data_IF_289387069430
#
_entry.id   IF_289387069430
#
_cell.length_a   1.000
_cell.length_b   1.000
_cell.length_c   1.000
_cell.angle_alpha   90.00
_cell.angle_beta   90.00
_cell.angle_gamma   90.00
#
_symmetry.space_group_name_H-M   'P 1'
#
loop_
_entity.id
_entity.type
_entity.pdbx_description
1 polymer ?
#
# COMPACT_ATOMS: atom_id res chain seq x y z
N UNK A 1 12.31 -8.38 10.77
CA UNK A 1 11.41 -9.73 10.98
C UNK A 1 10.21 -8.80 10.90
N UNK A 2 9.28 -9.03 9.68
CA UNK A 2 8.06 -8.02 9.79
C UNK A 2 6.90 -8.87 9.71
N UNK A 3 6.11 -8.69 10.92
CA UNK A 3 4.95 -9.73 10.88
C UNK A 3 3.88 -8.76 9.72
N UNK A 4 3.33 -9.63 8.88
CA UNK A 4 2.21 -9.56 7.70
C UNK A 4 0.94 -10.18 7.88
N UNK A 5 -0.11 -8.95 7.97
CA UNK A 5 -1.41 -9.52 7.36
C UNK A 5 -1.71 -9.26 5.54
N UNK A 6 -2.41 -10.36 4.97
CA UNK A 6 -2.43 -10.47 3.86
C UNK A 6 -3.92 -10.60 3.90
N UNK A 7 -5.06 -10.04 2.80
CA UNK A 7 -6.26 -10.79 2.14
C UNK A 7 -6.75 -10.13 0.93
N UNK A 8 -7.57 -10.31 0.87
CA UNK A 8 -8.57 -9.17 -0.57
C UNK A 8 -8.84 -7.98 0.25
N UNK A 9 -9.09 -7.20 -0.75
CA UNK A 9 -9.30 -5.92 -0.89
C UNK A 9 -10.61 -5.26 -0.59
N UNK A 10 -11.26 -5.07 0.88
CA UNK A 10 -12.37 -5.42 1.09
C UNK A 10 -13.34 -4.01 0.61
N UNK A 11 -14.88 -4.55 0.99
CA UNK A 11 -15.36 -3.59 -0.28
C UNK A 11 -16.10 -2.50 -0.01
N UNK A 12 -15.35 -2.20 1.91
CA UNK A 12 -15.79 -0.97 2.39
C UNK A 12 -14.99 -0.83 3.39
N UNK A 13 -15.28 0.11 4.04
CA UNK A 13 -14.39 0.16 5.39
C UNK A 13 -14.33 -1.06 6.69
N UNK A 14 -13.53 -1.59 7.11
CA UNK A 14 -13.00 -2.70 7.73
C UNK A 14 -12.00 -2.26 8.78
N UNK A 15 -11.98 -3.00 9.85
CA UNK A 15 -10.74 -3.15 10.97
C UNK A 15 -10.22 -4.21 11.10
N UNK A 16 -8.86 -4.15 10.92
CA UNK A 16 -7.34 -5.22 11.45
C UNK A 16 -7.23 -4.66 13.05
N UNK A 17 -7.30 -5.78 13.62
CA UNK A 17 -6.60 -5.58 15.05
C UNK A 17 -5.01 -6.67 14.84
N UNK A 18 -4.60 -5.55 15.59
CA UNK A 18 -2.96 -6.33 15.05
C UNK A 18 -2.55 -5.96 16.79
N UNK A 19 -1.88 -6.78 17.63
CA UNK A 19 -0.91 -7.31 18.95
C UNK A 19 0.20 -7.49 18.68
N UNK A 20 1.19 -6.34 18.46
CA UNK A 20 2.66 -6.12 18.76
C UNK A 20 2.83 -7.70 19.51
N UNK A 21 4.02 -7.87 19.43
CA UNK A 21 4.63 -9.36 19.99
C UNK A 21 6.01 -8.31 20.87
N UNK A 22 6.18 -8.85 22.05
CA UNK A 22 7.16 -8.10 22.71
C UNK A 22 7.07 -7.07 23.20
N UNK A 23 8.27 -6.08 23.99
CA UNK A 23 8.06 -4.76 24.18
C UNK A 23 8.47 -4.09 23.55
N UNK A 24 7.78 -3.37 22.73
CA UNK A 24 8.16 -2.17 21.44
C UNK A 24 7.77 -1.42 21.85
N UNK A 25 8.60 0.06 21.53
CA UNK A 25 7.96 1.56 22.37
C UNK A 25 7.59 1.89 20.82
N UNK A 26 8.85 1.70 19.64
CA UNK A 26 8.33 2.28 18.36
C UNK A 26 8.58 1.42 17.36
N UNK A 27 7.48 1.39 16.43
CA UNK A 27 6.83 1.16 14.72
C UNK A 27 6.42 2.00 13.41
N UNK A 28 6.78 1.22 12.88
CA UNK A 28 6.64 1.79 11.54
C UNK A 28 5.20 0.68 10.98
N UNK A 29 4.25 1.01 10.43
CA UNK A 29 3.51 0.32 10.38
C UNK A 29 3.06 0.54 8.81
N UNK A 30 3.15 -0.01 7.70
CA UNK A 30 3.65 -0.11 6.35
C UNK A 30 1.94 -0.98 5.85
N UNK A 31 1.05 -0.28 5.05
CA UNK A 31 0.04 -0.85 4.43
C UNK A 31 0.26 -0.60 2.82
N UNK A 32 0.24 -1.90 1.93
CA UNK A 32 -0.02 -2.02 1.02
C UNK A 32 -1.29 -1.98 0.01
N UNK A 33 -1.75 -1.33 -0.39
CA UNK A 33 -3.26 -1.58 -1.11
C UNK A 33 -3.26 -2.01 -2.55
N UNK A 34 -3.63 -2.94 -3.40
CA UNK A 34 -3.39 -2.87 -4.85
C UNK A 34 -5.22 -2.79 -5.18
N UNK A 35 -5.06 -2.46 -6.29
CA UNK A 35 -6.31 -2.35 -7.00
C UNK A 35 -6.05 -2.77 -8.33
N UNK A 36 -6.40 -4.12 -8.45
CA UNK A 36 -6.20 -5.03 -9.55
C UNK A 36 -7.11 -4.84 -10.31
N UNK A 37 -6.27 -4.32 -12.29
CA UNK A 37 -7.47 -4.52 -13.54
C UNK A 37 -7.37 -2.71 -13.37
N UNK A 38 -7.05 -1.92 -12.29
CA UNK A 38 -7.19 -0.38 -12.68
C UNK A 38 -6.00 0.40 -13.74
N UNK A 39 -6.62 0.15 -14.66
CA UNK A 39 -5.58 0.63 -15.61
C UNK A 39 -5.75 1.78 -16.33
N UNK A 40 -4.63 2.60 -16.94
CA UNK A 40 -4.60 4.08 -17.27
C UNK A 40 -3.52 4.08 -18.52
N UNK A 41 -3.29 5.21 -18.73
CA UNK A 41 -1.96 5.62 -19.89
C UNK A 41 -1.14 5.62 -19.87
N UNK A 42 -0.55 5.26 -18.14
CA UNK A 42 0.69 5.11 -17.95
C UNK A 42 0.70 3.46 -17.37
N UNK A 43 -0.01 2.77 -17.38
CA UNK A 43 -0.20 1.31 -17.47
C UNK A 43 -1.24 0.48 -17.71
N UNK A 44 -0.79 0.82 -19.28
CA UNK A 44 -2.46 0.51 -20.27
C UNK A 44 -2.05 -1.57 -20.39
N UNK A 45 -3.40 -1.68 -20.79
CA UNK A 45 -4.41 -3.26 -20.19
C UNK A 45 -3.29 -3.90 -21.41
N UNK A 46 -2.85 -3.20 -22.54
CA UNK A 46 -1.71 -3.66 -23.78
C UNK A 46 -0.50 -3.97 -23.76
N UNK A 47 0.07 -3.27 -22.82
CA UNK A 47 1.45 -3.44 -22.03
C UNK A 47 2.13 -4.74 -22.11
N UNK A 48 2.71 -5.14 -22.78
CA UNK A 48 3.67 -6.18 -22.96
C UNK A 48 4.96 -6.51 -21.58
N UNK A 49 5.27 -7.67 -21.56
CA UNK A 49 6.31 -7.84 -20.68
C UNK A 49 7.69 -7.37 -21.53
N UNK A 50 8.37 -6.42 -20.91
CA UNK A 50 9.87 -5.97 -21.42
C UNK A 50 9.12 -4.62 -21.99
N UNK A 51 7.82 -3.69 -21.96
CA UNK A 51 7.91 -3.03 -22.08
C UNK A 51 7.84 -1.89 -20.88
N UNK A 52 8.24 -0.34 -21.14
CA UNK A 52 9.02 0.22 -20.21
C UNK A 52 7.42 0.86 -19.29
N UNK A 53 6.03 -0.05 -19.54
CA UNK A 53 5.13 0.91 -18.70
C UNK A 53 4.12 -0.74 -18.62
N UNK A 54 4.96 -1.86 -18.41
CA UNK A 54 4.27 -2.60 -18.54
C UNK A 54 4.08 -3.08 -16.60
N UNK A 55 2.88 -3.22 -16.25
CA UNK A 55 2.47 -2.86 -15.30
C UNK A 55 1.96 -4.16 -14.62
N UNK A 56 2.77 -5.51 -15.51
CA UNK A 56 2.41 -6.83 -14.41
C UNK A 56 2.23 -8.16 -14.93
N UNK A 57 2.35 -9.13 -14.62
CA UNK A 57 2.51 -10.47 -14.46
C UNK A 57 1.56 -11.56 -14.71
N UNK A 58 1.47 -12.67 -14.55
CA UNK A 58 0.67 -13.36 -15.37
C UNK A 58 -1.06 -13.68 -15.16
N UNK A 59 -0.81 -12.94 -13.84
CA UNK A 59 -2.43 -13.09 -13.34
C UNK A 59 -3.16 -11.34 -13.36
N UNK A 60 -2.25 -10.32 -14.29
CA UNK A 60 -3.12 -9.61 -14.11
C UNK A 60 -2.95 -7.95 -13.23
N UNK A 61 -2.67 -6.66 -13.85
CA UNK A 61 -2.32 -5.66 -13.13
C UNK A 61 -2.16 -4.29 -13.99
N UNK A 62 -3.35 -3.52 -13.44
CA UNK A 62 -3.10 -2.24 -13.55
C UNK A 62 -1.79 -1.11 -12.98
N UNK A 63 -2.54 -0.18 -12.54
CA UNK A 63 -1.84 0.83 -11.57
C UNK A 63 -1.12 0.21 -10.43
N UNK A 64 0.23 0.28 -10.06
CA UNK A 64 0.94 -0.09 -8.90
C UNK A 64 0.13 -0.08 -7.18
N UNK A 65 0.45 -0.71 -6.50
CA UNK A 65 -0.26 -0.91 -5.41
C UNK A 65 0.56 0.20 -4.37
N UNK A 66 -0.77 1.18 -4.14
CA UNK A 66 -0.12 2.63 -3.31
C UNK A 66 0.27 2.10 -1.82
N UNK A 67 1.56 2.30 -1.38
CA UNK A 67 2.16 2.20 0.12
C UNK A 67 2.02 2.98 0.90
N UNK A 68 1.02 2.83 2.03
CA UNK A 68 0.70 4.17 3.06
C UNK A 68 1.54 3.62 4.54
N UNK A 69 2.22 4.57 5.20
CA UNK A 69 2.87 4.36 6.38
C UNK A 69 2.97 5.68 7.13
N UNK A 70 2.95 4.99 8.72
CA UNK A 70 3.32 5.60 9.88
C UNK A 70 4.02 5.50 10.84
N UNK A 71 4.97 6.27 12.09
CA UNK A 71 5.84 5.91 12.67
C UNK A 71 4.96 5.90 14.18
N UNK A 72 4.34 4.92 14.60
CA UNK A 72 3.62 4.58 15.88
C UNK A 72 4.59 4.86 17.31
N UNK A 73 4.55 5.95 17.76
CA UNK A 73 5.21 6.21 19.32
C UNK A 73 4.56 5.95 20.04
N UNK A 74 4.80 4.58 21.11
CA UNK A 74 3.62 4.36 22.16
C UNK A 74 3.70 5.17 23.17
N UNK A 75 4.67 5.88 23.38
CA UNK A 75 5.33 6.65 24.95
C UNK A 75 5.14 8.24 24.40
N UNK A 76 4.64 8.02 23.32
CA UNK A 76 4.13 9.85 23.06
C UNK A 76 2.59 10.51 23.77
N UNK A 77 2.16 9.53 24.17
CA UNK A 77 0.58 9.70 24.31
C UNK A 77 -0.17 9.79 23.56
N UNK A 78 0.50 9.89 21.87
CA UNK A 78 -0.92 9.68 20.95
C UNK A 78 -1.74 8.18 21.07
N UNK A 79 -2.91 8.47 20.51
CA UNK A 79 -4.19 7.22 20.26
C UNK A 79 -4.62 7.31 19.11
N UNK A 80 -4.33 7.93 18.39
CA UNK A 80 -4.30 7.71 16.57
C UNK A 80 -3.56 8.57 16.03
N UNK A 81 -2.69 7.45 14.86
CA UNK A 81 -1.93 7.62 13.83
C UNK A 81 -2.58 7.36 12.31
N UNK A 82 -2.50 8.52 11.82
CA UNK A 82 -2.74 8.74 10.02
C UNK A 82 -1.81 7.77 9.71
N UNK A 83 -2.08 7.06 8.73
CA UNK A 83 -0.75 6.85 7.85
C UNK A 83 -0.85 7.52 6.29
N UNK A 84 -0.19 8.05 5.85
CA UNK A 84 0.30 8.66 4.73
C UNK A 84 0.60 8.04 3.62
N UNK A 85 0.65 8.52 2.30
CA UNK A 85 0.94 8.01 1.47
C UNK A 85 2.15 8.26 0.84
N UNK A 86 3.39 7.02 0.96
CA UNK A 86 4.48 7.58 1.01
C UNK A 86 5.28 7.15 -0.57
N UNK A 87 4.36 6.40 -1.36
CA UNK A 87 4.75 6.09 -2.64
C UNK A 87 3.81 4.91 -3.12
N UNK A 88 4.55 3.90 -4.19
CA UNK A 88 4.19 2.66 -4.95
C UNK A 88 4.88 1.95 -4.74
N UNK A 89 4.45 0.60 -5.16
CA UNK A 89 5.41 -0.70 -5.46
C UNK A 89 5.71 -0.89 -6.59
N UNK A 90 7.21 -1.56 -7.30
CA UNK A 90 7.30 -1.90 -8.64
C UNK A 90 5.97 -2.28 -9.68
N UNK A 91 5.55 -1.52 -10.40
CA UNK A 91 4.30 -1.79 -10.94
C UNK A 91 4.30 -3.64 -11.87
N UNK A 92 5.52 -4.34 -11.91
CA UNK A 92 5.67 -5.32 -12.48
C UNK A 92 5.80 -6.43 -11.09
N UNK A 93 6.12 -6.19 -10.14
CA UNK A 93 6.67 -6.83 -8.91
C UNK A 93 7.71 -7.07 -9.16
N UNK A 94 8.44 -6.53 -9.73
CA UNK A 94 10.26 -6.83 -9.47
C UNK A 94 11.11 -6.69 -8.49
N UNK A 95 10.78 -5.54 -7.81
CA UNK A 95 11.66 -5.27 -6.68
C UNK A 95 10.67 -4.50 -5.46
N UNK A 96 11.43 -4.59 -3.89
CA UNK A 96 10.46 -4.46 -3.31
C UNK A 96 10.59 -2.65 -2.49
N UNK A 97 11.19 -2.20 -3.51
CA UNK A 97 11.36 -0.25 -3.91
C UNK A 97 10.01 0.31 -3.22
N UNK A 98 9.97 1.62 -2.97
CA UNK A 98 9.14 2.33 -2.61
C UNK A 98 9.45 3.91 -4.13
N UNK A 99 8.50 3.51 -4.81
CA UNK A 99 8.64 4.65 -5.97
C UNK A 99 7.72 6.14 -5.21
N UNK A 100 8.47 7.09 -4.52
CA UNK A 100 8.01 8.04 -4.39
C UNK A 100 7.29 9.09 -5.12
N UNK A 101 7.76 8.92 -6.45
CA UNK A 101 7.12 9.76 -7.61
C UNK A 101 5.63 8.83 -8.07
N UNK A 102 4.02 9.76 -7.80
CA UNK A 102 2.84 9.41 -8.19
C UNK A 102 2.56 9.81 -8.97
N UNK A 103 2.75 10.62 -10.56
CA UNK A 103 2.26 11.46 -10.89
C UNK A 103 1.70 10.51 -11.81
N UNK A 104 2.16 9.55 -12.48
CA UNK A 104 1.22 8.32 -13.24
C UNK A 104 0.22 7.69 -12.48
N UNK A 105 0.11 7.85 -11.68
CA UNK A 105 -1.29 7.22 -10.20
C UNK A 105 -2.74 7.94 -10.61
N UNK A 106 -3.08 8.02 -11.27
CA UNK A 106 -4.72 8.58 -11.37
C UNK A 106 -5.94 7.44 -10.06
N UNK A 107 -6.85 6.98 -10.79
CA UNK A 107 -7.77 5.98 -9.80
C UNK A 107 -7.16 5.30 -9.20
N UNK A 108 -6.45 5.00 -8.79
CA UNK A 108 -6.13 3.67 -7.02
C UNK A 108 -5.86 4.76 -6.47
N UNK A 109 -5.16 6.31 -6.63
CA UNK A 109 -5.39 7.29 -5.53
C UNK A 109 -6.39 6.80 -4.77
N UNK A 110 -7.60 6.65 -5.14
CA UNK A 110 -9.05 7.27 -5.04
C UNK A 110 -9.49 5.70 -3.74
N UNK A 111 -8.19 4.27 -3.98
CA UNK A 111 -8.81 2.97 -3.51
C UNK A 111 -9.77 3.26 -1.94
N UNK A 112 -8.73 4.00 -1.19
CA UNK A 112 -9.12 4.12 0.13
C UNK A 112 -8.87 5.84 0.89
N UNK A 113 -10.00 6.39 1.26
CA UNK A 113 -10.09 7.81 1.76
C UNK A 113 -9.01 7.70 2.95
N UNK A 114 -9.03 7.13 4.07
CA UNK A 114 -7.85 7.02 4.85
C UNK A 114 -7.65 5.58 5.73
N UNK A 115 -6.20 5.31 5.98
CA UNK A 115 -5.87 4.61 7.28
C UNK A 115 -5.18 5.19 8.21
N UNK A 116 -6.34 4.50 9.46
CA UNK A 116 -5.86 5.20 11.03
C UNK A 116 -6.19 4.03 11.50
N UNK A 117 -4.73 4.21 12.24
CA UNK A 117 -4.29 3.25 13.60
C UNK A 117 -4.91 4.25 15.04
N UNK A 118 -5.92 3.10 15.65
CA UNK A 118 -6.24 3.48 16.87
C UNK A 118 -5.64 2.61 18.05
N UNK A 119 -4.67 2.73 19.09
CA UNK A 119 -4.26 2.20 19.72
C UNK A 119 -6.01 2.43 21.25
N UNK A 120 -5.96 0.95 21.35
CA UNK A 120 -6.79 0.63 22.58
C UNK A 120 -6.13 0.04 24.13
#
# INVERSE_FOLDING_TARGET
MTDAVTGATPKGSFDIKLTPTGKIKKFIVKVEINHSTDWNDAYPKSAQQGDSNYSGGKEGSGQPALVYAAEVNLTSGEKEFQLNLIGHSSPDGSDGDITTDISSITTALNIVKSITINLK
#
